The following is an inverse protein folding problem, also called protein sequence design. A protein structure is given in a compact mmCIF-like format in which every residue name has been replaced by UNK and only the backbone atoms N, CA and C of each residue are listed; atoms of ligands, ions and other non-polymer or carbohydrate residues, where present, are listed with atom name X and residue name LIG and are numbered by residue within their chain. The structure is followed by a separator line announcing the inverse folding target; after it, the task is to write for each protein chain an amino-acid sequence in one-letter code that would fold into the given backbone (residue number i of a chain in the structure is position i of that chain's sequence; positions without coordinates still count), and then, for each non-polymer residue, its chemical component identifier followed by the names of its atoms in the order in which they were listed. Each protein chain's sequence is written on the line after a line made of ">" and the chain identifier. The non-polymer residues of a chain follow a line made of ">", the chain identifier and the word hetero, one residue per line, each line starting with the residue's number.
data_IF_271225187794
#
_entry.id   IF_271225187794
#
_cell.length_a   1.000
_cell.length_b   1.000
_cell.length_c   1.000
_cell.angle_alpha   90.00
_cell.angle_beta   90.00
_cell.angle_gamma   90.00
#
_symmetry.space_group_name_H-M   'P 1'
#
loop_
_entity.id
_entity.type
_entity.pdbx_description
1 polymer ?
#
# COMPACT_ATOMS: atom_id res chain seq x y z
N UNK A 1 8.44 -11.89 -3.61
CA UNK A 1 7.47 -11.80 -3.88
C UNK A 1 6.52 -11.82 -2.45
N UNK A 2 6.33 -11.00 -1.50
CA UNK A 2 5.54 -11.23 -0.64
C UNK A 2 4.40 -11.03 -0.31
N UNK A 3 3.52 -9.96 -1.20
CA UNK A 3 2.55 -9.69 -1.26
C UNK A 3 2.15 -9.86 -2.88
N UNK A 4 2.30 -11.17 -3.70
CA UNK A 4 2.13 -11.31 -5.33
C UNK A 4 1.05 -12.28 -4.86
N UNK A 5 0.89 -13.41 -3.81
CA UNK A 5 0.46 -14.44 -3.71
C UNK A 5 -0.99 -14.12 -3.33
N UNK A 6 -1.19 -12.60 -2.74
CA UNK A 6 -2.34 -12.08 -1.62
C UNK A 6 -3.44 -11.45 -3.05
N UNK A 7 -2.15 -10.66 -4.03
CA UNK A 7 -3.23 -10.17 -5.18
C UNK A 7 -3.60 -10.85 -6.18
N UNK A 8 -2.92 -12.11 -6.45
CA UNK A 8 -3.26 -13.14 -7.39
C UNK A 8 -4.17 -13.64 -6.62
N UNK A 9 -4.26 -14.53 -5.46
CA UNK A 9 -5.47 -14.87 -4.97
C UNK A 9 -6.90 -13.96 -4.81
N UNK A 10 -6.95 -12.45 -4.97
CA UNK A 10 -8.09 -11.92 -4.72
C UNK A 10 -8.11 -11.49 -6.35
N UNK A 11 -7.64 -11.32 -7.01
CA UNK A 11 -7.71 -11.02 -8.52
C UNK A 11 -7.07 -11.73 -9.31
N UNK A 12 -7.75 -13.32 -9.67
CA UNK A 12 -7.05 -13.96 -10.21
C UNK A 12 -6.77 -13.86 -12.09
N UNK A 13 -7.34 -12.87 -12.48
CA UNK A 13 -7.46 -12.11 -13.64
C UNK A 13 -6.41 -11.29 -13.82
N UNK A 14 -5.86 -10.79 -12.83
CA UNK A 14 -5.17 -9.62 -13.25
C UNK A 14 -3.86 -10.05 -13.32
N UNK A 15 -3.20 -9.24 -14.23
CA UNK A 15 -2.02 -9.78 -14.92
C UNK A 15 -0.94 -9.21 -13.37
N UNK A 16 0.17 -9.89 -13.48
CA UNK A 16 1.03 -9.42 -12.04
C UNK A 16 2.51 -9.30 -12.47
N UNK A 17 3.08 -8.20 -12.92
CA UNK A 17 4.45 -8.18 -12.82
C UNK A 17 5.16 -7.89 -11.58
N UNK A 18 6.43 -8.88 -11.54
CA UNK A 18 6.91 -9.01 -9.88
C UNK A 18 8.45 -8.40 -9.94
N UNK A 19 8.33 -7.32 -9.33
CA UNK A 19 10.05 -6.74 -9.92
C UNK A 19 10.61 -6.86 -7.93
N UNK A 20 11.38 -8.10 -8.27
CA UNK A 20 12.29 -8.40 -7.36
C UNK A 20 13.59 -7.33 -6.91
N UNK A 21 13.38 -6.48 -5.96
CA UNK A 21 14.09 -5.67 -5.46
C UNK A 21 14.42 -5.97 -3.99
N UNK A 22 13.66 -6.65 -2.97
CA UNK A 22 14.80 -6.91 -1.91
C UNK A 22 15.51 -8.49 -2.17
N UNK A 23 16.94 -8.39 -1.10
CA UNK A 23 17.26 -10.05 -1.12
C UNK A 23 16.43 -10.94 0.05
N UNK A 24 16.82 -11.76 0.28
CA UNK A 24 16.75 -13.03 0.90
C UNK A 24 16.08 -12.99 2.00
N UNK A 25 16.71 -11.82 2.64
CA UNK A 25 16.61 -11.40 4.15
C UNK A 25 15.69 -10.28 4.01
N UNK A 26 15.01 -9.78 3.05
CA UNK A 26 13.57 -8.64 3.44
C UNK A 26 14.44 -7.08 3.24
N UNK A 27 16.16 -7.58 3.44
CA UNK A 27 16.49 -6.33 2.72
C UNK A 27 16.43 -6.01 1.34
N UNK A 28 16.40 -4.26 1.30
CA UNK A 28 16.70 -4.09 0.01
C UNK A 28 17.79 -2.92 -0.24
N UNK A 29 18.97 -2.90 -1.37
CA UNK A 29 19.72 -2.14 -1.67
C UNK A 29 18.29 -0.80 -2.36
N UNK A 30 18.87 0.51 -1.85
CA UNK A 30 17.51 1.48 -2.19
C UNK A 30 17.74 1.40 -4.15
N UNK A 31 19.45 1.37 -4.10
CA UNK A 31 19.58 1.44 -5.85
C UNK A 31 18.75 0.44 -6.53
N UNK A 32 18.57 -0.36 -5.77
CA UNK A 32 17.80 -1.90 -6.57
C UNK A 32 16.27 -1.08 -6.42
N UNK A 33 15.67 -0.51 -5.51
CA UNK A 33 14.41 0.04 -5.63
C UNK A 33 14.46 0.99 -6.91
N UNK A 34 14.94 2.11 -6.85
CA UNK A 34 15.66 2.95 -7.64
C UNK A 34 15.31 2.48 -8.95
N UNK A 35 15.98 1.49 -9.60
CA UNK A 35 16.53 1.09 -10.98
C UNK A 35 14.86 -0.16 -11.24
N UNK A 36 14.30 -0.72 -10.42
CA UNK A 36 12.77 -0.99 -9.91
C UNK A 36 11.65 0.00 -10.83
N UNK A 37 11.64 1.15 -10.23
CA UNK A 37 10.77 2.20 -10.23
C UNK A 37 11.09 3.08 -11.35
N UNK A 38 12.49 2.81 -11.74
CA UNK A 38 12.61 3.64 -13.46
C UNK A 38 11.84 2.81 -14.65
N UNK A 39 12.32 1.22 -14.24
CA UNK A 39 11.47 0.54 -15.28
C UNK A 39 10.36 0.54 -15.48
N UNK A 40 9.35 0.13 -14.37
CA UNK A 40 8.61 0.52 -13.93
C UNK A 40 7.85 1.91 -15.02
N UNK A 41 8.28 3.43 -14.72
CA UNK A 41 8.36 4.48 -15.46
C UNK A 41 8.42 4.17 -17.25
N UNK A 42 9.67 3.60 -17.36
CA UNK A 42 9.77 3.59 -18.62
C UNK A 42 8.77 2.56 -19.72
N UNK A 43 8.22 1.62 -18.91
CA UNK A 43 7.64 0.14 -19.84
C UNK A 43 5.60 0.40 -19.24
N UNK A 44 4.97 1.21 -18.00
CA UNK A 44 3.87 1.12 -17.78
C UNK A 44 2.64 1.27 -18.68
N UNK A 45 3.18 2.57 -19.82
CA UNK A 45 2.11 2.37 -20.79
C UNK A 45 2.17 1.18 -21.70
N UNK A 46 3.30 0.99 -22.26
CA UNK A 46 3.48 -0.38 -23.23
C UNK A 46 2.82 -1.27 -22.24
N UNK A 47 3.26 -2.25 -21.30
CA UNK A 47 2.21 -2.84 -20.46
C UNK A 47 1.05 -2.46 -19.55
N UNK A 48 0.54 -1.38 -20.02
CA UNK A 48 -0.81 -1.13 -19.32
C UNK A 48 -0.59 -1.15 -17.94
N UNK A 49 0.23 -0.63 -17.08
CA UNK A 49 0.44 -0.90 -15.39
C UNK A 49 -0.41 0.59 -15.04
N UNK A 50 -1.22 -0.15 -14.14
CA UNK A 50 -2.19 0.98 -13.84
C UNK A 50 -2.02 1.10 -12.44
N UNK A 51 -1.62 -0.28 -11.60
CA UNK A 51 -1.38 -0.22 -10.25
C UNK A 51 -0.53 -0.58 -9.83
N UNK A 52 0.65 0.19 -8.75
CA UNK A 52 1.78 -0.29 -8.08
C UNK A 52 1.48 -0.64 -6.49
N UNK A 53 1.96 -1.73 -6.47
CA UNK A 53 1.93 -2.23 -5.00
C UNK A 53 2.96 -1.82 -4.61
N UNK A 54 3.41 -0.86 -3.84
CA UNK A 54 4.76 -0.72 -2.91
C UNK A 54 4.82 -0.70 -1.58
N UNK A 55 5.35 -2.00 -0.98
CA UNK A 55 5.08 -2.21 0.23
C UNK A 55 6.47 -2.10 0.95
N UNK A 56 7.54 -1.57 0.67
CA UNK A 56 8.72 -0.50 0.79
C UNK A 56 8.96 0.74 1.42
N UNK A 57 9.37 0.73 2.77
CA UNK A 57 9.28 1.85 3.56
C UNK A 57 11.04 2.34 4.47
N UNK A 58 10.92 3.79 4.20
CA UNK A 58 11.97 4.13 5.30
C UNK A 58 11.70 4.79 6.77
N UNK A 59 12.06 4.72 7.50
CA UNK A 59 11.25 4.86 9.21
C UNK A 59 11.22 6.58 9.01
N UNK A 60 10.49 6.98 9.86
CA UNK A 60 10.17 8.69 9.81
C UNK A 60 11.65 9.39 10.12
N UNK A 61 11.64 10.55 9.25
CA UNK A 61 13.07 11.26 9.47
C UNK A 61 13.46 11.92 8.46
N UNK A 62 14.49 12.36 8.44
CA UNK A 62 15.33 13.38 7.42
C UNK A 62 15.43 12.32 6.16
N UNK A 63 14.91 12.26 5.10
CA UNK A 63 14.98 11.41 4.05
C UNK A 63 16.89 11.50 3.34
N UNK A 64 17.67 10.85 3.02
CA UNK A 64 18.62 10.72 2.10
C UNK A 64 18.42 11.11 1.08
N UNK A 65 19.44 11.14 0.22
CA UNK A 65 19.58 11.73 -1.40
C UNK A 65 18.71 10.28 -2.41
N UNK A 66 19.27 9.38 -2.14
CA UNK A 66 18.33 8.23 -2.89
C UNK A 66 16.58 8.10 -2.43
N UNK A 67 16.49 8.13 -1.20
CA UNK A 67 15.57 7.78 -0.75
C UNK A 67 14.12 8.96 -0.98
N UNK A 68 14.97 10.14 -1.40
CA UNK A 68 13.98 11.64 -1.68
C UNK A 68 13.61 10.91 -3.74
N UNK A 69 14.63 10.36 -3.97
CA UNK A 69 14.71 9.95 -5.60
C UNK A 69 13.59 8.66 -5.26
N UNK A 70 13.55 8.17 -5.11
CA UNK A 70 12.02 6.79 -4.72
C UNK A 70 10.93 7.65 -4.44
N UNK A 71 10.87 9.02 -3.64
CA UNK A 71 9.44 9.63 -3.90
C UNK A 71 9.13 10.41 -4.59
N UNK A 72 10.16 10.95 -5.73
CA UNK A 72 10.05 11.55 -6.72
C UNK A 72 9.58 10.64 -8.00
N UNK A 73 9.98 9.53 -8.08
CA UNK A 73 9.94 8.41 -9.23
C UNK A 73 8.34 7.68 -8.78
N UNK A 74 7.82 7.89 -7.70
CA UNK A 74 6.71 7.32 -6.67
C UNK A 74 5.60 8.30 -7.60
N UNK A 75 5.94 9.60 -7.06
CA UNK A 75 5.06 10.50 -7.72
C UNK A 75 5.00 11.13 -9.26
N UNK A 76 5.97 10.97 -9.75
CA UNK A 76 6.08 11.07 -11.07
C UNK A 76 5.04 9.87 -11.81
N UNK A 77 5.04 8.57 -11.63
CA UNK A 77 4.26 7.36 -11.52
C UNK A 77 3.20 7.89 -11.84
N UNK A 78 2.65 8.32 -10.34
CA UNK A 78 1.18 8.78 -9.94
C UNK A 78 1.01 9.82 -11.20
N UNK A 79 1.61 10.29 -11.14
CA UNK A 79 0.99 11.81 -12.43
C UNK A 79 1.42 11.01 -14.03
N UNK A 80 1.64 10.27 -14.39
CA UNK A 80 1.64 9.35 -15.69
C UNK A 80 0.73 8.34 -15.88
N UNK A 81 -0.42 8.45 -14.62
CA UNK A 81 -1.69 7.29 -14.51
C UNK A 81 -1.44 6.04 -13.66
N UNK A 82 -0.72 6.14 -13.11
CA UNK A 82 -0.62 4.84 -12.51
C UNK A 82 -0.55 5.17 -11.03
N UNK A 83 -1.54 4.21 -10.45
CA UNK A 83 -2.45 4.32 -8.90
C UNK A 83 -1.33 3.83 -7.69
N UNK A 84 0.06 4.67 -7.29
CA UNK A 84 0.56 4.07 -6.27
C UNK A 84 -0.07 3.69 -4.73
N UNK A 85 0.17 2.49 -4.44
CA UNK A 85 -0.23 2.57 -2.99
C UNK A 85 1.00 1.52 -2.12
N UNK A 86 1.06 2.46 -0.96
CA UNK A 86 1.73 2.00 -0.13
C UNK A 86 1.05 1.62 1.00
N UNK A 87 2.43 0.77 2.28
CA UNK A 87 2.08 0.52 3.11
C UNK A 87 2.63 2.03 4.33
N UNK A 88 1.73 1.93 5.28
CA UNK A 88 1.64 2.92 5.89
C UNK A 88 3.22 2.60 7.37
N UNK A 89 3.33 1.41 7.23
CA UNK A 89 5.11 1.23 8.38
C UNK A 89 3.80 0.44 9.32
N UNK A 90 4.69 -0.04 10.23
CA UNK A 90 5.25 -0.70 11.57
C UNK A 90 5.34 -0.23 12.92
N UNK A 91 5.53 1.45 12.52
CA UNK A 91 6.29 1.39 14.18
C UNK A 91 4.73 2.07 14.67
N UNK A 92 3.89 2.02 14.31
CA UNK A 92 2.56 2.67 15.19
C UNK A 92 2.53 2.42 17.08
N UNK A 93 1.52 2.53 17.43
CA UNK A 93 0.13 3.22 16.91
C UNK A 93 0.65 4.60 17.02
N UNK A 94 1.33 5.48 17.60
CA UNK A 94 2.02 6.82 17.98
C UNK A 94 1.96 7.77 16.66
N UNK A 95 1.84 8.87 17.31
CA UNK A 95 1.54 10.05 16.18
C UNK A 95 2.92 10.31 15.61
N UNK A 96 2.84 10.50 13.73
CA UNK A 96 4.21 10.69 13.43
C UNK A 96 5.02 9.74 12.77
N UNK A 97 4.34 8.14 12.97
CA UNK A 97 4.86 7.27 12.95
C UNK A 97 5.09 6.55 11.36
N UNK A 98 4.24 7.65 10.50
CA UNK A 98 4.05 6.64 9.01
C UNK A 98 5.07 6.45 8.39
N UNK A 99 5.89 6.04 7.42
CA UNK A 99 7.07 5.61 7.00
C UNK A 99 6.96 6.41 5.73
N UNK A 100 7.71 6.90 5.12
CA UNK A 100 7.87 7.31 3.79
C UNK A 100 8.26 5.97 2.91
N UNK A 101 7.30 5.80 1.49
CA UNK A 101 7.04 6.95 1.11
C UNK A 101 5.60 6.79 1.58
N UNK A 102 4.64 6.59 2.21
CA UNK A 102 3.41 6.88 2.46
C UNK A 102 3.16 8.20 3.19
N UNK A 103 4.11 9.22 3.36
CA UNK A 103 3.84 10.74 3.77
C UNK A 103 3.60 11.06 2.52
N UNK A 104 3.23 11.29 1.51
CA UNK A 104 3.68 11.27 0.21
C UNK A 104 2.33 11.80 0.63
N UNK A 105 1.20 13.19 -0.42
CA UNK A 105 0.03 13.59 -0.77
C UNK A 105 -0.74 12.59 -1.92
N UNK A 106 0.61 12.50 -2.52
CA UNK A 106 -0.33 11.79 -4.06
C UNK A 106 -0.60 10.34 -3.60
N UNK A 107 -0.04 9.72 -3.08
CA UNK A 107 0.06 8.20 -2.93
C UNK A 107 -1.03 7.34 -1.67
N UNK A 108 -1.39 6.46 -2.08
CA UNK A 108 -2.62 6.04 -1.29
C UNK A 108 -1.78 5.40 -0.21
N UNK A 109 -1.37 5.71 0.87
CA UNK A 109 -1.05 4.97 2.03
C UNK A 109 -2.08 3.81 3.11
N UNK A 110 -1.87 2.77 3.07
CA UNK A 110 -2.89 1.83 4.04
C UNK A 110 -2.03 1.73 5.12
N UNK A 111 -3.04 1.14 6.27
CA UNK A 111 -2.91 0.71 7.42
C UNK A 111 -3.70 -0.89 7.66
N UNK A 112 -3.17 -1.10 8.84
CA UNK A 112 -4.20 -2.44 9.18
C UNK A 112 -5.24 -2.04 10.02
N UNK A 113 -6.35 -2.58 9.95
CA UNK A 113 -7.96 -2.43 10.07
C UNK A 113 -7.87 -3.34 11.83
N UNK A 114 -7.22 -4.39 11.82
CA UNK A 114 -6.93 -5.81 12.39
C UNK A 114 -5.72 -5.66 13.74
N UNK A 115 -5.33 -4.53 13.74
CA UNK A 115 -3.95 -4.56 14.15
C UNK A 115 -3.82 -4.81 15.51
N UNK A 116 -5.34 -4.09 16.19
CA UNK A 116 -5.78 -4.26 17.61
C UNK A 116 -5.80 -5.69 18.46
N UNK A 117 -6.20 -6.64 17.01
CA UNK A 117 -7.04 -7.71 17.46
C UNK A 117 -5.61 -8.84 17.63
N UNK A 118 -5.09 -8.73 17.73
CA UNK A 118 -3.65 -9.70 18.51
C UNK A 118 -3.53 -10.06 19.40
N UNK A 119 -3.80 -11.61 19.81
CA UNK A 119 -3.46 -11.75 21.05
C UNK A 119 -2.25 -11.54 21.53
N UNK A 120 -2.15 -11.12 22.63
CA UNK A 120 -1.05 -10.85 23.17
C UNK A 120 0.43 -9.72 22.71
N UNK A 121 -0.06 -8.91 21.35
CA UNK A 121 0.48 -7.64 21.14
C UNK A 121 0.31 -6.48 21.89
N UNK A 122 0.97 -5.53 22.17
CA UNK A 122 1.02 -4.49 22.71
C UNK A 122 -0.26 -3.62 22.57
N UNK A 123 -0.92 -3.20 23.93
CA UNK A 123 -2.10 -2.73 23.60
C UNK A 123 -2.36 -1.30 22.37
N UNK A 124 -2.49 -1.45 20.93
CA UNK A 124 -2.03 -0.19 20.54
C UNK A 124 -2.62 -0.27 19.05
N UNK A 125 -1.67 -1.21 18.58
CA UNK A 125 -1.94 -1.58 16.95
C UNK A 125 -0.31 -1.67 16.77
N UNK A 126 -0.43 -2.14 15.85
CA UNK A 126 1.03 -1.60 15.08
C UNK A 126 1.21 -0.31 13.62
N UNK A 127 0.18 -0.19 13.13
CA UNK A 127 -0.26 0.44 11.83
C UNK A 127 0.66 2.14 12.15
N UNK A 128 1.79 2.33 11.01
CA UNK A 128 1.75 3.74 11.31
C UNK A 128 0.33 5.09 11.24
N UNK A 129 0.80 5.53 12.11
CA UNK A 129 -0.17 6.64 12.23
C UNK A 129 0.22 8.27 12.05
N UNK A 130 -0.27 9.03 11.61
CA UNK A 130 -0.24 10.41 11.19
C UNK A 130 -0.68 11.36 12.59
N UNK A 131 -0.39 12.74 12.21
CA UNK A 131 -0.14 13.70 11.10
C UNK A 131 1.18 13.46 10.83
N UNK A 132 1.67 13.69 9.46
CA UNK A 132 2.86 13.67 8.78
C UNK A 132 3.77 15.15 9.11
N UNK A 133 4.23 15.22 9.10
CA UNK A 133 5.11 16.54 9.29
C UNK A 133 4.88 17.52 8.40
N UNK A 134 4.41 17.42 7.63
CA UNK A 134 3.94 18.25 6.87
C UNK A 134 1.91 18.44 7.30
N UNK A 135 1.78 18.15 8.41
CA UNK A 135 0.29 17.49 9.03
C UNK A 135 -0.84 17.34 8.20
N UNK A 136 -0.18 16.26 6.84
CA UNK A 136 -1.62 15.72 6.66
C UNK A 136 -1.87 14.28 7.47
N UNK A 137 -2.78 13.69 7.23
CA UNK A 137 -3.48 12.37 8.18
C UNK A 137 -3.45 11.37 7.24
N UNK A 138 -2.55 10.51 7.55
CA UNK A 138 -2.55 9.08 7.32
C UNK A 138 -2.72 8.31 8.22
N UNK A 139 -2.72 6.87 7.70
CA UNK A 139 -3.20 6.29 6.42
C UNK A 139 -4.75 6.89 6.04
N UNK A 140 -4.86 6.61 4.48
CA UNK A 140 -6.28 6.77 3.85
C UNK A 140 -6.89 6.19 4.38
N UNK A 141 -6.61 4.94 4.10
CA UNK A 141 -7.49 3.72 4.26
C UNK A 141 -7.05 2.58 5.14
N UNK A 142 -8.17 1.60 5.75
CA UNK A 142 -7.94 0.82 6.46
C UNK A 142 -8.25 -0.46 5.68
N UNK A 143 -7.81 -1.29 5.56
CA UNK A 143 -7.47 -3.23 5.00
C UNK A 143 -7.42 -4.24 6.34
N UNK A 144 -7.40 -5.13 5.99
CA UNK A 144 -7.15 -6.26 7.18
C UNK A 144 -5.69 -6.46 6.41
N UNK A 145 -4.41 -6.71 7.21
CA UNK A 145 -3.08 -6.94 7.38
C UNK A 145 -2.90 -7.92 8.87
N UNK A 146 -3.79 -8.29 9.33
CA UNK A 146 -3.21 -8.96 10.76
C UNK A 146 -3.81 -10.68 9.98
N UNK A 147 -2.35 -11.45 10.61
CA UNK A 147 -2.56 -12.69 10.55
C UNK A 147 -2.90 -13.25 8.80
N UNK A 148 -2.75 -12.77 8.00
CA UNK A 148 -3.11 -13.03 6.49
C UNK A 148 -2.26 -14.39 6.00
N UNK A 149 -2.80 -15.11 5.52
CA UNK A 149 -1.84 -16.27 4.96
C UNK A 149 -1.97 -16.06 3.40
N UNK A 150 -0.86 -16.46 3.41
CA UNK A 150 -0.36 -16.28 1.48
C UNK A 150 0.48 -17.50 1.29
N UNK A 151 1.16 -17.30 -0.02
CA UNK A 151 2.02 -18.57 -0.41
C UNK A 151 3.43 -17.91 0.46
N UNK A 152 4.05 -19.17 0.82
CA UNK A 152 5.20 -19.09 1.10
C UNK A 152 6.41 -19.25 0.55
N UNK A 153 7.25 -18.53 1.08
CA UNK A 153 9.15 -18.75 -0.42
C UNK A 153 10.24 -19.53 0.16
N UNK A 154 9.52 -20.19 1.34
CA UNK A 154 10.50 -20.99 2.20
C UNK A 154 10.12 -22.62 2.10
N UNK A 155 9.62 -23.51 1.48
CA UNK A 155 9.06 -24.63 1.02
C UNK A 155 8.08 -24.79 1.86
N UNK A 156 7.14 -24.31 2.79
CA UNK A 156 5.96 -24.07 3.06
C UNK A 156 4.85 -23.91 2.14
N UNK A 157 3.85 -24.08 1.60
CA UNK A 157 2.81 -24.06 0.69
C UNK A 157 2.36 -22.78 0.83
N UNK A 158 1.86 -22.40 2.74
CA UNK A 158 1.55 -21.28 3.08
C UNK A 158 2.14 -20.51 4.22
N UNK A 159 2.12 -19.34 4.45
CA UNK A 159 2.51 -18.57 6.07
C UNK A 159 1.39 -17.42 6.36
N UNK A 160 1.87 -17.22 7.63
CA UNK A 160 0.79 -16.11 8.21
C UNK A 160 1.91 -15.13 8.36
N UNK A 161 1.26 -14.22 7.96
CA UNK A 161 1.73 -12.75 8.47
C UNK A 161 1.46 -11.60 8.70
N UNK A 162 1.92 -10.91 9.32
CA UNK A 162 0.87 -9.04 9.55
C UNK A 162 1.84 -8.35 9.31
N UNK A 163 1.03 -7.03 8.68
CA UNK A 163 1.67 -5.83 8.59
C UNK A 163 1.03 -5.34 7.97
N UNK A 164 0.68 -4.33 7.58
CA UNK A 164 0.34 -3.18 6.96
C UNK A 164 0.75 -3.30 5.36
N UNK A 165 2.16 -3.64 5.27
CA UNK A 165 2.52 -4.73 3.57
C UNK A 165 1.79 -5.72 3.35
N UNK A 166 1.11 -6.52 4.03
CA UNK A 166 -0.15 -7.44 4.12
C UNK A 166 -1.56 -6.35 3.79
N UNK A 167 -1.86 -5.26 4.01
CA UNK A 167 -3.10 -4.54 3.78
C UNK A 167 -3.23 -4.46 2.52
N UNK A 168 -2.18 -3.42 1.74
CA UNK A 168 -1.55 -3.02 0.70
C UNK A 168 -2.38 -3.71 -0.64
N UNK A 169 -1.48 -4.85 -0.29
CA UNK A 169 -2.41 -5.59 -1.62
C UNK A 169 -3.76 -5.72 -1.77
N UNK A 170 -4.15 -6.04 -0.62
CA UNK A 170 -6.16 -5.65 -0.34
C UNK A 170 -6.70 -4.68 -0.91
N UNK A 171 -6.17 -3.67 -0.60
CA UNK A 171 -6.60 -1.91 -1.11
C UNK A 171 -5.97 -2.48 -3.17
N UNK A 172 -4.76 -3.20 -3.31
CA UNK A 172 -4.91 -2.86 -4.71
C UNK A 172 -5.72 -3.86 -5.17
N UNK A 173 -5.90 -4.73 -4.98
CA UNK A 173 -7.33 -6.13 -5.40
C UNK A 173 -8.45 -5.19 -5.60
N UNK A 174 -9.27 -3.88 -4.78
CA UNK A 174 -10.27 -3.85 -4.72
C UNK A 174 -10.23 -2.56 -5.96
N UNK A 175 -9.04 -2.15 -5.89
CA UNK A 175 -8.62 -0.81 -7.43
C UNK A 175 -8.83 -1.50 -8.53
N UNK A 176 -7.86 -2.45 -8.58
CA UNK A 176 -8.03 -3.19 -9.85
C UNK A 176 -9.02 -3.80 -10.08
N UNK A 177 -10.12 -3.95 -9.26
CA UNK A 177 -11.84 -4.37 -9.40
C UNK A 177 -12.51 -3.45 -10.12
N UNK A 178 -12.44 -1.80 -9.58
CA UNK A 178 -12.97 -0.53 -9.57
C UNK A 178 -11.92 -0.32 -10.89
N UNK A 179 -11.18 -0.79 -11.34
CA UNK A 179 -10.60 -0.01 -13.10
C UNK A 179 -11.17 -1.16 -14.25
N UNK A 180 -11.29 -2.80 -13.64
CA UNK A 180 -12.04 -3.21 -14.06
C UNK A 180 -13.64 -2.65 -15.03
N UNK A 181 -14.11 -2.40 -13.20
CA UNK A 181 -15.47 -2.04 -13.72
C UNK A 181 -15.61 -0.37 -14.84
N UNK A 182 -14.23 0.68 -14.54
CA UNK A 182 -14.40 1.57 -14.92
C UNK A 182 -12.73 1.75 -15.77
N UNK A 183 -12.24 1.59 -16.68
CA UNK A 183 -10.71 1.95 -16.95
C UNK A 183 -10.18 3.01 -17.18
N UNK A 184 -11.19 4.01 -17.28
CA UNK A 184 -10.66 5.34 -17.67
C UNK A 184 -10.58 6.16 -15.99
N UNK A 185 -10.56 5.69 -15.22
CA UNK A 185 -10.42 6.38 -13.94
C UNK A 185 -8.78 6.53 -13.20
N UNK A 186 -8.78 7.44 -13.22
CA UNK A 186 -7.52 8.26 -12.95
C UNK A 186 -6.91 7.69 -11.54
N UNK A 187 -5.91 8.12 -11.22
CA UNK A 187 -4.87 7.83 -9.62
C UNK A 187 -5.84 8.95 -8.53
N UNK A 188 -6.03 9.60 -9.06
CA UNK A 188 -6.58 11.03 -7.92
C UNK A 188 -8.43 10.42 -7.81
N UNK A 189 -8.80 10.20 -9.17
CA UNK A 189 -10.54 9.32 -8.77
C UNK A 189 -10.55 8.84 -8.30
N UNK A 190 -9.77 7.31 -8.34
CA UNK A 190 -9.85 6.21 -7.77
C UNK A 190 -9.38 6.43 -6.08
N UNK A 191 -8.60 7.23 -5.60
CA UNK A 191 -8.36 7.64 -4.12
C UNK A 191 -9.83 8.60 -3.65
N UNK A 192 -10.17 9.36 -4.58
CA UNK A 192 -11.46 10.03 -3.98
C UNK A 192 -12.87 9.36 -3.92
N UNK A 193 -12.56 7.72 -4.70
CA UNK A 193 -13.63 6.62 -4.59
C UNK A 193 -13.43 6.02 -3.22
N UNK A 194 -12.35 5.85 -2.97
CA UNK A 194 -11.93 5.44 -1.44
C UNK A 194 -11.92 5.94 -0.32
N UNK A 195 -12.07 7.05 -0.21
CA UNK A 195 -12.78 8.06 0.48
C UNK A 195 -14.30 8.16 0.55
N UNK A 196 -14.56 7.88 -0.48
CA UNK A 196 -16.18 8.09 -0.76
C UNK A 196 -16.73 7.14 -0.32
N UNK A 197 -16.01 5.75 -0.11
CA UNK A 197 -16.53 4.65 -0.55
C UNK A 197 -16.08 3.75 1.22
N UNK A 198 -15.17 4.57 2.13
CA UNK A 198 -14.82 4.55 3.13
C UNK A 198 -16.09 4.07 4.45
N UNK A 199 -15.79 2.91 5.11
CA UNK A 199 -16.71 3.00 6.10
C UNK A 199 -15.91 3.53 7.38
N UNK A 200 -16.76 4.31 7.79
CA UNK A 200 -16.06 5.02 9.28
C UNK A 200 -16.49 3.99 10.20
N UNK A 201 -16.04 3.69 11.33
CA UNK A 201 -15.97 3.05 12.33
C UNK A 201 -15.80 3.83 13.50
N UNK A 202 -16.39 4.20 14.66
CA UNK A 202 -16.51 5.20 15.98
C UNK A 202 -15.04 4.96 16.69
N UNK A 203 -14.56 6.09 16.86
CA UNK A 203 -13.03 6.36 17.24
C UNK A 203 -12.21 5.91 16.16
N UNK A 204 -12.56 6.09 14.96
CA UNK A 204 -10.94 5.84 14.13
C UNK A 204 -11.25 8.01 14.02
N UNK A 205 -9.97 8.12 14.08
CA UNK A 205 -9.34 9.72 14.04
C UNK A 205 -8.59 9.94 12.75
N UNK A 206 -8.10 8.66 12.62
CA UNK A 206 -6.62 8.82 11.63
C UNK A 206 -6.93 8.10 10.41
N UNK A 207 -7.83 8.23 9.59
CA UNK A 207 -7.73 7.57 8.77
C UNK A 207 -9.20 7.97 8.13
N UNK A 208 -9.74 7.84 6.89
CA UNK A 208 -10.83 8.26 6.28
C UNK A 208 -11.66 7.04 6.43
N UNK A 209 -11.07 5.82 7.18
CA UNK A 209 -12.13 4.50 7.03
C UNK A 209 -11.62 3.12 6.86
N UNK A 210 -12.33 2.15 7.27
CA UNK A 210 -12.20 0.98 6.47
C UNK A 210 -12.40 0.54 5.48
N UNK A 211 -11.67 0.03 4.72
CA UNK A 211 -12.01 -0.21 2.70
C UNK A 211 -13.37 -1.05 3.10
N UNK A 212 -14.30 -0.21 2.21
CA UNK A 212 -15.43 -1.28 1.41
C UNK A 212 -15.60 -1.64 0.21
N UNK A 213 -15.17 -2.98 -0.19
CA UNK A 213 -15.20 -3.18 -1.67
C UNK A 213 -16.57 -2.73 -2.32
N UNK A 214 -17.82 -3.11 -1.65
CA UNK A 214 -19.36 -2.95 -2.33
C UNK A 214 -19.91 -1.73 -2.41
N UNK A 215 -19.04 -1.07 -1.49
CA UNK A 215 -19.42 0.86 -2.08
C UNK A 215 -18.44 1.45 -2.71
N UNK A 216 -17.28 1.24 -2.56
CA UNK A 216 -16.36 1.60 -3.61
C UNK A 216 -16.88 1.39 -5.11
N UNK A 217 -17.53 -0.03 -5.47
CA UNK A 217 -17.70 -0.87 -6.70
C UNK A 217 -18.95 0.15 -6.78
N UNK A 218 -19.90 0.67 -5.78
CA UNK A 218 -21.23 0.81 -6.61
C UNK A 218 -21.05 2.19 -7.11
N UNK A 219 -20.05 2.88 -6.29
CA UNK A 219 -19.16 4.37 -6.60
C UNK A 219 -18.65 4.46 -8.02
N UNK A 220 -18.61 3.47 -8.75
CA UNK A 220 -17.68 3.53 -10.49
C UNK A 220 -18.16 3.02 -11.54
#
# INVERSE_FOLDING_TARGET
>A
SRGLGDVYKRQPQAQLIALKVLGKDGGGQTERVIRGLQWVLAHHKELGIRILNFSVGFLPGALDREQKQIMELLEQLWDDGVTVVTAAGNNGPGAGTVTAPGISRKVITVGASDDRSSPGERRGGYSGCGPTGCCIMKPEILAPGTNIVSLDHHGALYSRKSGTSMATPVVCGALALALQKNPKLRPEELKLKLYESARKETGMSMAWGVLDVDNLLALV
#
